data_IF_389322792958
#
_entry.id   IF_389322792958
#
_cell.length_a   1.000
_cell.length_b   1.000
_cell.length_c   1.000
_cell.angle_alpha   90.00
_cell.angle_beta   90.00
_cell.angle_gamma   90.00
#
_symmetry.space_group_name_H-M   'P 1'
#
loop_
_entity.id
_entity.type
_entity.pdbx_description
1 polymer ?
#
# COMPACT_ATOMS: atom_id res chain seq x y z
N UNK A 1 1.82 -7.15 11.00
CA UNK A 1 1.71 -8.21 11.13
C UNK A 1 2.26 -9.37 9.44
N UNK A 2 2.28 -8.96 8.54
CA UNK A 2 3.17 -10.31 7.37
C UNK A 2 4.95 -10.16 8.52
N UNK A 3 5.28 -9.22 8.41
CA UNK A 3 6.59 -8.86 8.93
C UNK A 3 6.68 -9.60 10.17
N UNK A 4 6.26 -9.70 11.53
CA UNK A 4 6.04 -9.86 12.96
C UNK A 4 5.88 -11.74 12.42
N UNK A 5 5.02 -12.16 11.89
CA UNK A 5 4.90 -13.65 11.30
C UNK A 5 5.88 -14.59 10.41
N UNK A 6 7.03 -13.58 10.00
CA UNK A 6 8.19 -13.95 9.36
C UNK A 6 9.03 -14.21 10.35
N UNK A 7 9.34 -15.33 10.71
CA UNK A 7 10.52 -15.64 11.65
C UNK A 7 11.99 -15.78 11.13
N UNK A 8 11.97 -16.12 10.07
CA UNK A 8 12.70 -16.28 9.22
C UNK A 8 13.34 -15.28 8.28
N UNK A 9 14.09 -14.25 8.42
CA UNK A 9 14.67 -12.81 7.56
C UNK A 9 14.72 -13.33 6.12
N UNK A 10 15.27 -14.76 5.65
CA UNK A 10 15.12 -15.06 4.30
C UNK A 10 13.63 -15.54 3.85
N UNK A 11 12.46 -15.38 4.11
CA UNK A 11 11.42 -15.97 3.91
C UNK A 11 10.34 -14.30 4.03
N UNK A 12 11.23 -13.52 4.54
CA UNK A 12 10.21 -12.01 4.48
C UNK A 12 9.94 -11.82 3.12
N UNK A 13 10.72 -11.56 2.04
CA UNK A 13 10.62 -11.26 0.68
C UNK A 13 9.62 -11.86 -0.17
N UNK A 14 9.56 -13.20 0.06
CA UNK A 14 8.54 -13.93 -0.72
C UNK A 14 7.14 -13.99 0.57
N UNK A 15 6.89 -13.71 1.70
CA UNK A 15 5.71 -13.45 2.23
C UNK A 15 5.36 -12.22 1.86
N UNK A 16 5.77 -11.09 1.95
CA UNK A 16 5.46 -9.86 0.95
C UNK A 16 5.09 -10.11 -0.44
N UNK A 17 5.74 -10.56 -1.17
CA UNK A 17 5.49 -10.40 -2.72
C UNK A 17 3.79 -11.80 -3.17
N UNK A 18 3.75 -12.32 -1.54
CA UNK A 18 2.25 -13.17 -1.70
C UNK A 18 1.11 -12.34 -1.41
N UNK A 19 1.30 -11.14 -0.78
CA UNK A 19 0.17 -10.26 -0.63
C UNK A 19 -0.91 -9.67 -2.29
N UNK A 20 0.34 -8.75 -3.44
CA UNK A 20 -0.27 -8.57 -3.80
C UNK A 20 -1.05 -9.90 -5.25
N UNK A 21 -0.26 -10.88 -5.32
CA UNK A 21 -0.76 -11.90 -5.46
C UNK A 21 -2.42 -12.18 -5.47
N UNK A 22 -2.12 -12.57 -3.78
CA UNK A 22 -3.41 -13.11 -3.58
C UNK A 22 -4.48 -11.50 -3.57
N UNK A 23 -4.46 -10.43 -3.57
CA UNK A 23 -5.39 -9.28 -4.06
C UNK A 23 -5.79 -9.51 -5.32
N UNK A 24 -4.49 -9.99 -6.29
CA UNK A 24 -4.98 -9.91 -7.49
C UNK A 24 -5.93 -11.15 -7.49
N UNK A 25 -5.65 -11.88 -7.24
CA UNK A 25 -6.55 -13.16 -7.16
C UNK A 25 -8.33 -12.92 -6.80
N UNK A 26 -8.11 -12.75 -5.95
CA UNK A 26 -9.46 -11.85 -5.22
C UNK A 26 -10.15 -10.98 -6.12
N UNK A 27 -9.46 -9.98 -6.47
CA UNK A 27 -10.13 -9.13 -7.34
C UNK A 27 -10.63 -9.77 -9.07
N UNK A 28 -9.75 -11.04 -9.29
CA UNK A 28 -10.08 -11.71 -10.58
C UNK A 28 -12.22 -12.68 -10.19
N UNK A 29 -11.44 -13.21 -8.76
CA UNK A 29 -12.88 -14.18 -8.58
C UNK A 29 -14.12 -12.96 -8.60
N UNK A 30 -13.63 -12.35 -7.64
CA UNK A 30 -14.77 -11.36 -7.54
C UNK A 30 -15.52 -10.74 -8.14
N UNK A 31 -14.85 -10.11 -9.54
CA UNK A 31 -15.44 -10.14 -10.52
C UNK A 31 -16.49 -11.14 -11.29
N UNK A 32 -15.57 -11.96 -11.17
CA UNK A 32 -16.23 -13.04 -11.86
C UNK A 32 -17.58 -13.40 -11.49
N UNK A 33 -17.44 -13.61 -10.01
CA UNK A 33 -18.61 -13.69 -9.22
C UNK A 33 -19.83 -12.50 -8.77
N UNK A 34 -19.31 -11.72 -9.10
CA UNK A 34 -20.25 -10.44 -8.83
C UNK A 34 -20.51 -10.28 -10.69
N UNK A 35 -20.42 -10.57 -11.35
CA UNK A 35 -20.99 -10.49 -12.95
C UNK A 35 -21.89 -11.63 -13.38
N UNK A 36 -21.46 -13.13 -12.86
CA UNK A 36 -22.29 -14.36 -13.40
C UNK A 36 -23.14 -14.44 -12.19
N UNK A 37 -22.60 -13.95 -11.48
CA UNK A 37 -24.15 -14.41 -9.60
C UNK A 37 -25.57 -13.43 -9.81
N UNK A 38 -25.44 -12.22 -10.89
CA UNK A 38 -26.09 -11.14 -10.74
C UNK A 38 -27.04 -11.81 -11.93
N UNK A 39 -28.05 -11.26 -11.43
CA UNK A 39 -29.61 -11.52 -12.42
C UNK A 39 -30.08 -12.95 -12.42
N UNK A 40 -29.63 -13.58 -11.31
CA UNK A 40 -29.53 -15.43 -11.72
C UNK A 40 -31.28 -15.65 -12.36
N UNK A 41 -32.05 -15.11 -12.45
CA UNK A 41 -33.23 -15.46 -12.83
C UNK A 41 -34.04 -14.98 -13.66
N UNK A 42 -32.79 -14.50 -14.70
CA UNK A 42 -32.79 -13.60 -16.21
C UNK A 42 -31.16 -14.86 -16.75
N UNK A 43 -30.20 -15.00 -16.36
CA UNK A 43 -29.55 -15.54 -16.89
C UNK A 43 -29.62 -17.16 -16.99
N UNK A 44 -30.07 -17.78 -15.19
CA UNK A 44 -30.35 -18.95 -15.22
C UNK A 44 -31.82 -19.52 -14.70
N UNK A 45 -33.16 -19.60 -16.26
CA UNK A 45 -33.97 -19.17 -15.56
C UNK A 45 -34.21 -20.77 -15.19
N UNK A 46 -34.13 -21.75 -15.60
CA UNK A 46 -34.48 -23.60 -15.24
C UNK A 46 -34.21 -23.49 -13.50
N UNK A 47 -32.95 -22.76 -13.12
CA UNK A 47 -32.51 -23.17 -11.92
C UNK A 47 -33.04 -21.65 -10.90
N UNK A 48 -33.60 -21.07 -11.40
CA UNK A 48 -33.81 -19.73 -10.46
C UNK A 48 -35.66 -19.36 -11.31
N UNK A 49 -36.32 -19.49 -10.76
CA UNK A 49 -37.87 -18.72 -11.23
C UNK A 49 -37.62 -17.19 -11.09
N UNK A 50 -38.16 -16.36 -12.67
CA UNK A 50 -38.87 -14.88 -12.09
C UNK A 50 -39.22 -15.02 -10.97
N UNK A 51 -40.41 -15.66 -10.58
CA UNK A 51 -41.66 -15.22 -8.98
C UNK A 51 -40.85 -15.56 -7.82
N UNK A 52 -39.62 -16.28 -8.28
CA UNK A 52 -38.63 -16.60 -6.78
C UNK A 52 -37.88 -15.30 -6.01
N UNK A 53 -37.63 -15.30 -4.94
CA UNK A 53 -36.67 -14.57 -4.09
C UNK A 53 -35.31 -13.98 -4.55
N UNK A 54 -34.92 -14.67 -5.56
CA UNK A 54 -33.46 -14.29 -6.70
C UNK A 54 -34.06 -13.46 -7.93
N UNK A 55 -35.36 -13.74 -8.31
CA UNK A 55 -36.06 -12.78 -9.24
C UNK A 55 -36.66 -11.73 -8.34
N UNK A 56 -36.99 -11.45 -7.25
CA UNK A 56 -37.39 -10.32 -6.48
C UNK A 56 -36.56 -9.28 -6.21
N UNK A 57 -35.02 -10.17 -5.50
CA UNK A 57 -34.04 -9.73 -5.82
C UNK A 57 -32.51 -9.85 -5.90
N UNK A 58 -32.53 -9.48 -7.44
CA UNK A 58 -31.45 -9.93 -8.27
C UNK A 58 -29.86 -9.76 -7.96
N UNK A 59 -29.54 -9.19 -7.12
CA UNK A 59 -28.47 -8.97 -6.52
C UNK A 59 -27.98 -9.62 -5.49
N UNK A 60 -29.14 -10.64 -4.64
CA UNK A 60 -29.16 -11.60 -3.45
C UNK A 60 -28.08 -12.27 -3.39
N UNK A 61 -28.22 -13.15 -4.53
CA UNK A 61 -27.14 -14.24 -4.69
C UNK A 61 -25.98 -14.33 -4.30
N UNK A 62 -25.00 -12.89 -5.17
CA UNK A 62 -23.60 -12.69 -5.82
C UNK A 62 -22.84 -11.82 -3.75
N UNK A 63 -24.16 -11.11 -3.30
CA UNK A 63 -24.05 -10.78 -1.90
C UNK A 63 -23.60 -11.97 -0.96
N UNK A 64 -24.93 -13.04 -0.77
CA UNK A 64 -24.92 -14.23 -0.05
C UNK A 64 -23.58 -14.78 -0.10
N UNK A 65 -22.73 -15.02 -1.57
CA UNK A 65 -21.84 -15.60 -1.65
C UNK A 65 -20.28 -14.68 -1.08
N UNK A 66 -20.33 -13.59 -0.70
CA UNK A 66 -19.39 -12.99 -0.36
C UNK A 66 -20.02 -13.17 0.81
N UNK A 67 -20.71 -13.11 1.19
CA UNK A 67 -21.24 -13.19 3.03
C UNK A 67 -20.10 -14.71 3.56
N UNK A 68 -20.51 -15.78 2.55
CA UNK A 68 -19.99 -16.91 3.04
C UNK A 68 -18.15 -16.87 2.76
N UNK A 69 -18.17 -16.15 1.71
CA UNK A 69 -16.53 -16.00 1.96
C UNK A 69 -15.59 -15.64 2.46
N UNK A 70 -16.10 -14.66 3.43
CA UNK A 70 -16.03 -13.58 4.63
C UNK A 70 -16.18 -14.55 5.88
N UNK A 71 -17.48 -15.15 6.42
CA UNK A 71 -17.51 -15.52 7.31
C UNK A 71 -16.39 -16.91 7.50
N UNK A 72 -15.95 -17.60 6.08
CA UNK A 72 -14.94 -18.79 6.15
C UNK A 72 -14.00 -17.73 5.96
N UNK A 73 -13.48 -16.89 5.86
CA UNK A 73 -12.03 -15.94 6.31
C UNK A 73 -11.81 -15.66 7.62
N UNK A 74 -12.97 -15.44 8.57
CA UNK A 74 -13.09 -15.41 9.93
C UNK A 74 -12.87 -16.61 10.49
N UNK A 75 -13.81 -17.32 10.08
CA UNK A 75 -13.16 -18.58 10.72
C UNK A 75 -11.80 -19.15 10.66
N UNK A 76 -11.05 -19.59 9.58
CA UNK A 76 -9.86 -19.60 9.21
C UNK A 76 -9.01 -18.73 10.16
N UNK A 77 -9.10 -17.17 10.51
CA UNK A 77 -8.56 -16.45 11.27
C UNK A 77 -8.49 -17.10 12.66
N UNK A 78 -9.58 -17.30 12.82
CA UNK A 78 -9.68 -17.69 14.39
C UNK A 78 -9.35 -19.53 14.68
N UNK A 79 -9.36 -19.94 13.66
CA UNK A 79 -8.95 -21.52 13.58
C UNK A 79 -7.32 -21.26 13.74
N UNK A 80 -6.41 -20.50 13.06
CA UNK A 80 -5.50 -20.88 12.10
C UNK A 80 -4.38 -19.62 12.43
N UNK A 81 -4.79 -18.25 12.99
CA UNK A 81 -3.94 -17.54 13.56
C UNK A 81 -3.63 -17.27 14.78
N UNK A 82 -2.50 -18.17 15.29
CA UNK A 82 -2.18 -17.46 16.41
C UNK A 82 -2.05 -16.08 17.18
N UNK A 83 -2.17 -15.66 17.81
CA UNK A 83 -2.48 -14.78 18.84
C UNK A 83 -0.64 -14.34 18.94
N UNK A 84 -0.63 -13.32 17.98
CA UNK A 84 0.82 -12.82 17.84
C UNK A 84 1.34 -11.80 19.57
N UNK A 85 0.35 -11.24 20.29
CA UNK A 85 0.52 -10.38 21.58
C UNK A 85 1.66 -10.67 22.66
N UNK A 86 2.43 -10.28 22.40
CA UNK A 86 3.55 -10.35 23.54
C UNK A 86 3.03 -10.21 25.23
N UNK A 87 2.54 -9.42 24.86
CA UNK A 87 1.32 -9.43 26.76
C UNK A 87 0.55 -11.01 26.63
N UNK A 88 -0.02 -11.72 26.06
CA UNK A 88 -0.62 -12.68 26.34
C UNK A 88 0.28 -13.96 26.03
N UNK A 89 1.69 -13.45 25.30
CA UNK A 89 2.79 -14.47 25.56
C UNK A 89 3.24 -14.50 26.69
N UNK A 90 3.56 -13.20 27.12
CA UNK A 90 4.40 -12.57 28.80
C UNK A 90 3.26 -13.73 29.64
N UNK A 91 1.77 -13.27 30.02
CA UNK A 91 0.99 -14.34 30.63
C UNK A 91 1.07 -15.56 30.71
N UNK A 92 1.05 -16.37 29.64
CA UNK A 92 0.75 -17.85 29.15
C UNK A 92 2.35 -18.32 29.87
N UNK A 93 3.53 -17.51 29.60
CA UNK A 93 5.17 -17.68 30.32
C UNK A 93 4.96 -17.22 31.99
N UNK A 94 3.90 -16.60 32.26
CA UNK A 94 3.64 -16.23 33.83
C UNK A 94 2.81 -17.84 34.62
N UNK A 95 2.04 -18.03 33.70
CA UNK A 95 0.98 -19.01 34.25
C UNK A 95 1.41 -20.00 34.38
N UNK A 96 2.03 -20.65 33.62
CA UNK A 96 3.18 -22.09 33.65
C UNK A 96 4.36 -22.00 34.33
N UNK A 97 4.64 -20.67 35.26
CA UNK A 97 5.22 -20.55 36.15
C UNK A 97 4.79 -20.65 37.98
N UNK A 98 3.16 -20.29 37.61
CA UNK A 98 2.64 -20.11 39.14
C UNK A 98 1.84 -21.44 38.63
N UNK A 99 1.41 -22.30 37.84
CA UNK A 99 1.20 -23.93 37.98
C UNK A 99 1.79 -24.66 38.91
N UNK A 100 3.24 -24.64 38.48
CA UNK A 100 4.65 -25.62 39.22
C UNK A 100 4.85 -24.66 41.04
N UNK A 101 3.89 -23.62 41.39
CA UNK A 101 4.35 -23.71 42.78
C UNK A 101 2.80 -23.28 43.58
N UNK A 102 1.85 -23.48 43.08
CA UNK A 102 0.53 -23.15 44.33
C UNK A 102 -0.21 -24.90 44.24
N UNK A 103 0.05 -25.75 44.64
CA UNK A 103 -0.92 -26.54 45.16
C UNK A 103 -2.38 -25.91 45.70
N UNK A 104 -3.42 -26.34 45.07
CA UNK A 104 -4.91 -26.52 45.54
C UNK A 104 -5.60 -24.93 46.30
N UNK A 105 -6.17 -24.68 45.44
CA UNK A 105 -7.64 -23.47 45.58
C UNK A 105 -8.35 -23.20 44.05
N UNK A 106 -9.55 -23.59 44.71
CA UNK A 106 -10.83 -23.67 43.18
C UNK A 106 -10.41 -22.37 42.34
N UNK A 107 -10.71 -22.47 41.12
CA UNK A 107 -10.62 -21.52 40.39
C UNK A 107 -12.11 -21.57 39.66
N UNK A 108 -13.03 -20.36 39.86
CA UNK A 108 -14.09 -19.70 39.39
C UNK A 108 -13.99 -19.65 37.75
N UNK A 109 -14.25 -20.45 37.26
CA UNK A 109 -14.51 -19.84 35.54
C UNK A 109 -15.73 -18.69 35.44
N UNK A 110 -15.28 -17.42 36.04
CA UNK A 110 -15.92 -16.36 35.71
C UNK A 110 -15.39 -15.20 35.58
N UNK A 111 -14.72 -14.39 34.90
CA UNK A 111 -14.28 -13.85 33.83
C UNK A 111 -14.69 -12.45 34.39
N UNK A 112 -13.62 -11.66 35.23
CA UNK A 112 -14.24 -10.06 35.91
C UNK A 112 -13.64 -8.90 34.74
N UNK A 113 -14.65 -8.32 34.32
CA UNK A 113 -15.02 -7.64 33.59
C UNK A 113 -14.88 -6.23 34.20
N UNK A 114 -13.48 -5.72 34.12
CA UNK A 114 -13.35 -4.33 34.20
C UNK A 114 -12.88 -3.87 36.11
N UNK A 115 -12.05 -3.76 36.59
CA UNK A 115 -11.22 -3.52 38.02
C UNK A 115 -10.38 -1.93 38.15
N UNK A 116 -11.30 -1.21 37.49
CA UNK A 116 -10.86 0.16 37.96
C UNK A 116 -10.25 0.82 39.64
N UNK A 117 -8.82 0.20 40.15
CA UNK A 117 -8.86 0.46 41.56
C UNK A 117 -7.76 1.71 41.62
N UNK A 118 -8.33 2.62 42.14
CA UNK A 118 -7.79 3.42 42.81
C UNK A 118 -6.45 3.46 43.51
N UNK A 119 -5.68 4.50 43.29
CA UNK A 119 -4.17 4.46 44.01
C UNK A 119 -4.02 4.02 45.54
N UNK A 120 -3.11 3.74 45.83
CA UNK A 120 -2.55 3.58 47.06
C UNK A 120 -0.77 3.97 47.05
N UNK A 121 -0.25 5.41 47.13
CA UNK A 121 1.35 5.97 47.41
C UNK A 121 1.57 5.31 48.54
N UNK A 122 2.98 4.89 48.39
CA UNK A 122 4.29 4.95 48.94
C UNK A 122 5.70 4.99 48.36
N UNK A 123 5.93 5.96 47.47
CA UNK A 123 7.25 6.41 47.90
C UNK A 123 8.68 5.71 47.52
N UNK A 124 9.40 5.71 46.37
CA UNK A 124 10.74 6.59 46.34
C UNK A 124 11.12 6.84 44.94
N UNK A 125 11.76 7.46 44.30
CA UNK A 125 12.84 8.07 43.35
C UNK A 125 12.88 7.19 42.27
N UNK A 126 12.34 7.71 41.07
CA UNK A 126 13.26 8.15 39.93
C UNK A 126 12.30 8.86 39.01
N UNK A 127 12.75 10.23 38.34
CA UNK A 127 12.30 11.08 37.68
C UNK A 127 12.63 10.34 36.20
N UNK A 128 12.03 9.74 35.67
CA UNK A 128 11.91 9.49 34.23
C UNK A 128 10.38 10.27 33.59
N UNK A 129 10.41 11.26 33.40
CA UNK A 129 9.41 12.07 31.89
C UNK A 129 8.69 11.26 31.23
N UNK A 130 7.33 10.97 31.42
CA UNK A 130 6.56 10.23 30.44
C UNK A 130 6.75 10.17 28.90
N UNK A 131 7.06 9.43 28.14
CA UNK A 131 6.84 8.86 26.69
C UNK A 131 5.79 8.38 27.14
N UNK A 132 4.37 8.82 26.25
CA UNK A 132 3.28 8.38 26.36
C UNK A 132 4.06 7.02 25.05
N UNK A 133 3.18 6.12 25.61
CA UNK A 133 3.34 4.95 25.01
C UNK A 133 2.06 5.07 23.51
N UNK A 134 2.62 5.18 22.44
CA UNK A 134 2.21 5.40 21.05
C UNK A 134 1.48 4.22 20.63
N UNK A 135 0.37 4.06 21.02
CA UNK A 135 -0.66 3.39 19.99
C UNK A 135 -0.38 3.12 18.86
N UNK A 136 -0.17 2.19 18.63
CA UNK A 136 0.25 1.64 16.97
C UNK A 136 -1.11 1.16 16.34
N UNK A 137 -1.86 2.25 15.67
CA UNK A 137 -3.12 2.31 14.94
C UNK A 137 -2.38 1.20 13.73
N UNK A 138 -2.90 -0.10 13.52
CA UNK A 138 -2.77 -0.52 12.68
C UNK A 138 -4.10 -0.72 11.45
N UNK A 139 -3.82 0.78 10.89
CA UNK A 139 -5.06 0.82 9.79
C UNK A 139 -4.38 0.17 8.75
N UNK A 140 -5.57 -1.11 8.19
CA UNK A 140 -5.44 -1.69 6.97
C UNK A 140 -5.57 -1.10 5.77
N UNK A 141 -4.59 -0.34 5.54
CA UNK A 141 -4.03 0.33 4.09
C UNK A 141 -3.25 -0.98 3.13
N UNK A 142 -4.04 -0.82 1.85
CA UNK A 142 -3.85 -1.54 0.87
C UNK A 142 -2.43 -2.13 0.42
N UNK A 143 -2.23 -3.34 0.27
CA UNK A 143 -1.04 -4.12 -0.27
C UNK A 143 -1.07 -4.18 -1.72
N UNK A 144 0.20 -3.05 -1.78
CA UNK A 144 1.16 -2.94 -3.11
C UNK A 144 2.27 -2.84 -2.49
N UNK A 145 3.34 -3.58 -3.54
CA UNK A 145 4.59 -4.42 -3.06
C UNK A 145 5.39 -3.09 -2.66
N UNK A 146 6.44 -3.45 -1.92
CA UNK A 146 7.36 -2.90 -1.32
C UNK A 146 7.47 -2.17 -0.12
N UNK A 147 7.36 -3.02 1.17
CA UNK A 147 7.74 -2.90 1.97
C UNK A 147 8.68 -3.63 2.22
N UNK A 148 10.26 -2.83 2.00
CA UNK A 148 11.45 -3.66 2.25
C UNK A 148 11.96 -2.11 3.41
N UNK A 149 11.79 -2.83 4.90
CA UNK A 149 12.59 -2.81 5.49
C UNK A 149 14.47 -3.51 5.33
N UNK A 150 14.54 -3.25 4.60
CA UNK A 150 15.65 -3.49 4.25
C UNK A 150 17.13 -2.28 3.81
N UNK A 151 17.82 -2.18 4.43
CA UNK A 151 19.15 -1.48 3.99
C UNK A 151 19.82 -2.26 2.74
N UNK A 152 19.75 -1.10 1.43
CA UNK A 152 20.89 -1.28 0.48
C UNK A 152 21.52 -1.06 0.24
N UNK A 153 22.26 -0.45 1.46
CA UNK A 153 23.58 -0.16 1.18
C UNK A 153 24.84 -1.46 2.05
N UNK A 154 23.92 -2.61 2.08
CA UNK A 154 25.02 -3.85 2.53
C UNK A 154 25.55 -4.63 1.23
N UNK A 155 25.93 -4.24 0.38
CA UNK A 155 26.69 -4.86 -0.49
C UNK A 155 27.77 -5.58 0.11
N UNK A 156 27.43 -7.20 -0.07
CA UNK A 156 28.36 -8.26 0.02
C UNK A 156 27.24 -9.28 -0.21
N UNK A 157 26.51 -9.72 -1.56
CA UNK A 157 26.23 -11.17 -2.27
C UNK A 157 27.49 -11.34 -2.65
N UNK A 158 27.97 -12.18 -1.82
CA UNK A 158 28.97 -13.27 -1.73
C UNK A 158 30.44 -12.94 -1.42
N UNK A 159 30.79 -13.97 0.12
CA UNK A 159 31.53 -13.94 0.45
C UNK A 159 31.56 -14.87 1.86
N UNK A 160 30.95 -16.19 1.71
CA UNK A 160 31.31 -16.77 3.05
C UNK A 160 32.63 -16.91 3.57
N UNK A 161 32.98 -16.12 4.40
CA UNK A 161 34.11 -16.84 5.46
C UNK A 161 33.85 -16.23 6.62
N UNK A 162 33.30 -17.41 7.52
CA UNK A 162 33.00 -17.47 9.12
C UNK A 162 33.34 -15.60 9.86
N UNK A 163 32.25 -15.51 10.27
CA UNK A 163 32.15 -14.69 10.96
C UNK A 163 32.25 -14.75 12.53
N UNK A 164 33.76 -14.85 12.85
CA UNK A 164 33.87 -14.97 14.57
C UNK A 164 33.06 -13.81 15.39
N UNK A 165 31.90 -14.39 15.80
CA UNK A 165 31.22 -13.18 16.56
C UNK A 165 32.07 -12.99 17.99
N UNK A 166 32.39 -12.04 17.86
CA UNK A 166 32.75 -11.32 19.09
C UNK A 166 32.06 -10.67 19.82
N UNK A 167 31.52 -11.06 21.14
CA UNK A 167 30.51 -10.10 22.09
C UNK A 167 31.04 -8.98 22.34
N UNK A 168 30.74 -7.71 21.60
CA UNK A 168 30.62 -6.29 22.08
C UNK A 168 29.23 -6.18 21.85
N UNK A 169 28.44 -5.99 22.85
CA UNK A 169 26.94 -5.19 23.54
C UNK A 169 27.58 -3.79 23.45
N UNK A 170 27.95 -3.48 22.33
CA UNK A 170 27.33 -2.20 22.33
C UNK A 170 26.07 -1.58 22.29
N UNK A 171 25.33 -1.07 23.36
CA UNK A 171 23.76 -0.75 22.81
C UNK A 171 23.79 -0.12 22.00
N UNK A 172 23.26 -0.69 20.52
CA UNK A 172 22.65 -0.26 20.00
C UNK A 172 22.35 1.17 20.40
N UNK A 173 23.10 2.38 19.98
CA UNK A 173 22.57 3.83 19.91
C UNK A 173 21.36 3.90 19.12
N UNK A 174 19.86 4.56 19.61
CA UNK A 174 19.02 4.71 18.85
C UNK A 174 19.39 5.58 17.81
N UNK A 175 19.67 5.55 16.70
CA UNK A 175 19.69 6.21 15.95
C UNK A 175 18.81 7.48 15.76
N UNK A 176 18.65 8.37 16.24
CA UNK A 176 17.97 9.42 16.50
C UNK A 176 18.31 10.50 15.30
N UNK A 177 17.22 10.26 13.93
CA UNK A 177 17.31 11.67 13.15
C UNK A 177 16.38 12.84 13.30
N UNK A 178 17.76 13.50 13.46
CA UNK A 178 17.00 15.21 14.16
C UNK A 178 16.63 16.27 12.63
N UNK A 179 16.18 15.69 11.45
CA UNK A 179 16.12 15.97 10.16
C UNK A 179 14.75 16.14 9.65
N UNK A 180 14.19 17.40 8.52
CA UNK A 180 13.10 17.43 8.39
C UNK A 180 12.65 15.59 8.02
N UNK A 181 11.32 15.20 8.30
CA UNK A 181 11.31 13.86 6.96
C UNK A 181 10.69 14.04 6.48
N UNK A 182 10.40 15.44 5.70
CA UNK A 182 9.07 16.16 4.30
C UNK A 182 10.60 16.90 3.83
N UNK A 183 11.32 16.31 2.51
CA UNK A 183 11.88 17.40 1.58
C UNK A 183 10.90 17.57 0.36
N UNK A 184 11.06 18.69 -0.64
CA UNK A 184 10.45 19.11 -1.64
C UNK A 184 9.86 17.87 -2.42
N UNK A 185 11.32 16.64 -2.78
CA UNK A 185 10.97 15.89 -3.43
C UNK A 185 10.07 14.34 -3.30
N UNK A 186 10.09 14.31 -1.80
CA UNK A 186 8.75 13.63 -0.46
C UNK A 186 7.41 13.99 -1.04
N UNK A 187 7.18 15.53 -0.81
CA UNK A 187 5.89 16.63 -1.08
C UNK A 187 5.32 15.87 -3.32
N UNK A 188 6.45 15.97 -3.82
CA UNK A 188 6.13 15.93 -4.85
C UNK A 188 6.09 14.43 -6.23
N UNK A 189 6.70 13.62 -5.44
CA UNK A 189 6.19 11.90 -5.39
C UNK A 189 4.70 11.79 -4.50
N UNK A 190 4.65 12.39 -3.33
CA UNK A 190 3.72 11.93 -2.73
C UNK A 190 2.08 12.67 -3.15
N UNK A 191 1.65 13.52 -4.12
CA UNK A 191 1.45 14.48 -4.65
C UNK A 191 0.98 13.57 -6.09
N UNK A 192 1.95 12.99 -6.53
CA UNK A 192 1.92 12.26 -7.75
C UNK A 192 1.47 11.04 -7.59
N UNK A 193 1.68 10.40 -6.37
CA UNK A 193 0.66 9.21 -5.85
C UNK A 193 -0.35 9.36 -5.62
N UNK A 194 -1.16 10.48 -4.94
CA UNK A 194 -2.31 11.01 -4.99
C UNK A 194 -3.01 11.12 -6.33
N UNK A 195 -2.84 11.99 -7.16
CA UNK A 195 -3.37 12.14 -8.54
C UNK A 195 -3.30 10.61 -9.23
N UNK A 196 -2.52 10.02 -9.12
CA UNK A 196 -2.61 8.37 -10.01
C UNK A 196 -3.52 7.90 -9.18
N UNK A 197 -3.50 7.98 -7.94
CA UNK A 197 -4.26 6.69 -7.19
C UNK A 197 -5.60 7.80 -7.24
N UNK A 198 -6.06 8.46 -7.54
CA UNK A 198 -7.52 9.48 -8.15
C UNK A 198 -7.64 8.88 -9.52
N UNK A 199 -7.12 8.98 -10.45
CA UNK A 199 -7.68 8.71 -11.39
C UNK A 199 -7.53 7.44 -12.07
N UNK A 200 -7.01 6.20 -11.15
CA UNK A 200 -6.79 5.09 -11.73
C UNK A 200 -8.23 4.51 -10.71
N UNK A 201 -8.54 4.92 -9.45
CA UNK A 201 -9.73 4.81 -9.22
C UNK A 201 -11.02 5.10 -9.93
N UNK A 202 -11.24 6.42 -10.69
CA UNK A 202 -11.84 6.97 -11.57
C UNK A 202 -12.24 6.04 -12.85
N UNK A 203 -11.36 5.36 -13.26
CA UNK A 203 -10.78 4.49 -14.22
C UNK A 203 -12.13 2.93 -13.52
N UNK A 204 -11.52 2.36 -12.78
CA UNK A 204 -12.63 1.11 -12.25
C UNK A 204 -13.41 1.85 -11.68
N UNK A 205 -14.25 2.93 -11.62
CA UNK A 205 -15.71 2.84 -11.23
C UNK A 205 -15.81 3.02 -12.42
N UNK A 206 -15.19 4.07 -13.88
CA UNK A 206 -15.96 4.38 -14.78
C UNK A 206 -16.26 3.17 -15.89
N UNK A 207 -15.35 2.27 -15.66
CA UNK A 207 -15.24 1.29 -16.99
C UNK A 207 -16.46 0.44 -17.11
N UNK A 208 -16.93 0.09 -15.88
CA UNK A 208 -17.87 -0.67 -15.58
C UNK A 208 -19.20 -0.21 -15.79
N UNK A 209 -19.11 0.89 -14.95
CA UNK A 209 -20.22 1.98 -15.36
C UNK A 209 -20.51 1.83 -16.95
N UNK A 210 -19.66 2.42 -17.90
CA UNK A 210 -19.82 2.40 -19.09
C UNK A 210 -19.85 1.25 -19.59
N UNK A 211 -19.35 0.21 -19.77
CA UNK A 211 -20.06 -0.55 -20.29
C UNK A 211 -21.32 -0.92 -20.07
N UNK A 212 -21.95 -0.85 -18.67
CA UNK A 212 -23.22 -1.66 -18.45
C UNK A 212 -24.30 -0.04 -19.06
N UNK A 213 -24.00 1.03 -19.17
CA UNK A 213 -25.00 2.05 -18.97
C UNK A 213 -25.45 2.07 -20.81
N UNK A 214 -26.50 2.58 -20.91
CA UNK A 214 -27.26 2.09 -22.04
C UNK A 214 -26.56 3.11 -23.29
N UNK A 215 -26.53 2.87 -24.24
CA UNK A 215 -26.39 3.94 -25.56
C UNK A 215 -27.43 4.94 -25.85
N UNK A 216 -26.94 5.93 -25.92
CA UNK A 216 -28.24 7.66 -26.20
C UNK A 216 -27.69 7.46 -27.84
N UNK A 217 -26.58 6.88 -28.69
CA UNK A 217 -26.47 7.09 -30.19
C UNK A 217 -26.89 5.35 -30.77
N UNK A 218 -27.24 5.38 -31.64
CA UNK A 218 -27.44 4.56 -32.50
C UNK A 218 -25.85 3.88 -32.45
N UNK A 219 -26.07 2.65 -32.24
CA UNK A 219 -24.58 1.65 -32.97
C UNK A 219 -23.32 1.89 -33.73
N UNK A 220 -22.34 2.41 -33.55
CA UNK A 220 -21.45 2.47 -34.71
C UNK A 220 -21.18 4.50 -35.14
N UNK A 221 -22.22 5.16 -34.21
CA UNK A 221 -21.82 6.32 -34.09
C UNK A 221 -21.06 6.84 -33.31
N UNK A 222 -21.02 8.12 -33.01
CA UNK A 222 -19.67 8.75 -31.44
C UNK A 222 -21.32 9.01 -30.47
N UNK A 223 -21.17 8.03 -29.31
CA UNK A 223 -21.96 8.67 -28.56
C UNK A 223 -20.60 8.99 -27.07
N UNK A 224 -21.32 10.01 -26.92
CA UNK A 224 -20.80 11.12 -25.97
C UNK A 224 -21.48 10.83 -24.45
N UNK A 225 -22.77 10.46 -24.16
CA UNK A 225 -23.62 10.70 -23.42
C UNK A 225 -23.73 9.59 -22.71
N UNK A 226 -23.91 8.21 -23.25
CA UNK A 226 -24.12 6.85 -22.65
C UNK A 226 -23.45 6.19 -22.86
N UNK A 227 -24.01 5.02 -21.91
CA UNK A 227 -22.57 3.67 -22.69
C UNK A 227 -22.76 2.86 -23.63
N UNK A 228 -21.92 1.46 -23.37
CA UNK A 228 -21.69 0.68 -24.45
C UNK A 228 -23.26 -0.26 -24.72
N UNK A 229 -24.02 -0.28 -23.31
CA UNK A 229 -25.36 -1.34 -23.43
C UNK A 229 -25.02 -2.84 -23.07
N UNK A 230 -23.53 -3.06 -22.80
CA UNK A 230 -23.18 -4.63 -22.65
C UNK A 230 -24.18 -5.26 -21.17
N UNK A 231 -24.37 -6.61 -21.41
CA UNK A 231 -24.84 -7.16 -20.20
C UNK A 231 -24.18 -7.11 -18.84
N UNK A 232 -24.54 -7.16 -17.69
CA UNK A 232 -23.50 -7.49 -16.42
C UNK A 232 -22.69 -8.49 -16.43
N UNK A 233 -23.25 -9.62 -16.76
CA UNK A 233 -22.44 -10.76 -17.23
C UNK A 233 -21.14 -10.19 -18.30
N UNK A 234 -21.79 -10.18 -19.56
CA UNK A 234 -20.19 -9.13 -20.21
C UNK A 234 -19.59 -8.66 -19.57
N UNK A 235 -19.61 -7.81 -18.58
CA UNK A 235 -18.70 -6.81 -17.75
C UNK A 235 -18.29 -7.68 -17.06
N UNK A 236 -18.74 -8.40 -16.44
CA UNK A 236 -18.17 -9.50 -15.45
C UNK A 236 -16.89 -9.73 -16.17
N UNK A 237 -17.26 -10.39 -17.48
CA UNK A 237 -16.26 -11.61 -18.49
C UNK A 237 -15.04 -10.46 -18.82
N UNK A 238 -15.71 -8.95 -19.20
CA UNK A 238 -14.35 -8.26 -19.32
C UNK A 238 -13.64 -7.77 -18.11
N UNK A 239 -13.82 -7.75 -16.74
CA UNK A 239 -13.76 -7.40 -15.49
C UNK A 239 -12.59 -8.48 -14.94
N UNK A 240 -13.01 -9.65 -15.14
CA UNK A 240 -12.45 -10.36 -14.79
C UNK A 240 -10.80 -11.09 -15.81
N UNK A 241 -11.12 -11.08 -17.19
CA UNK A 241 -9.78 -10.70 -18.14
C UNK A 241 -9.11 -9.76 -17.54
N UNK A 242 -9.27 -8.60 -17.54
CA UNK A 242 -8.33 -7.43 -16.63
C UNK A 242 -7.67 -7.50 -15.21
N UNK A 243 -8.18 -8.69 -14.74
CA UNK A 243 -7.23 -9.19 -13.37
C UNK A 243 -6.69 -10.17 -13.52
N UNK A 244 -6.69 -10.99 -14.98
CA UNK A 244 -6.22 -11.69 -15.33
C UNK A 244 -4.42 -11.46 -16.06
N UNK A 245 -5.00 -10.60 -16.81
CA UNK A 245 -3.87 -9.58 -17.72
C UNK A 245 -3.07 -8.59 -16.92
N UNK A 246 -4.00 -8.34 -15.84
CA UNK A 246 -3.06 -7.92 -14.47
C UNK A 246 -2.02 -8.52 -13.78
N UNK A 247 -2.33 -9.50 -13.80
CA UNK A 247 -1.78 -10.95 -13.14
C UNK A 247 -0.49 -11.07 -13.82
N UNK A 248 -0.78 -11.15 -15.43
CA UNK A 248 -0.04 -11.42 -16.22
C UNK A 248 1.50 -10.31 -16.29
N UNK A 249 0.68 -8.81 -16.27
CA UNK A 249 1.60 -8.01 -16.23
C UNK A 249 2.38 -7.44 -14.88
N UNK A 250 1.69 -8.08 -13.93
CA UNK A 250 2.42 -7.76 -12.66
C UNK A 250 3.72 -8.37 -12.16
N UNK A 251 3.17 -9.94 -12.54
CA UNK A 251 4.43 -11.06 -12.66
C UNK A 251 5.22 -10.90 -13.71
N UNK A 252 5.42 -11.24 -14.98
CA UNK A 252 6.21 -10.84 -16.07
C UNK A 252 6.52 -9.54 -16.75
N UNK A 253 5.96 -8.72 -16.77
CA UNK A 253 6.01 -7.67 -17.48
C UNK A 253 6.63 -6.36 -16.62
N UNK A 254 5.93 -6.36 -15.54
CA UNK A 254 6.61 -5.14 -14.67
C UNK A 254 8.06 -5.41 -14.26
N UNK A 255 8.75 -6.52 -13.61
CA UNK A 255 9.95 -6.87 -13.25
C UNK A 255 11.06 -6.51 -14.49
N UNK A 256 10.95 -6.98 -15.37
CA UNK A 256 11.67 -6.96 -17.02
C UNK A 256 11.47 -5.34 -17.94
N UNK A 257 10.53 -4.49 -17.10
CA UNK A 257 10.51 -3.93 -18.07
C UNK A 257 11.16 -2.62 -17.08
N UNK A 258 10.62 -2.82 -15.65
CA UNK A 258 11.86 -1.57 -14.97
C UNK A 258 13.05 -1.61 -14.22
N UNK A 259 13.83 -3.40 -14.90
CA UNK A 259 15.01 -3.51 -14.76
C UNK A 259 15.51 -3.09 -16.03
N UNK A 260 14.87 -3.49 -17.08
CA UNK A 260 15.54 -2.37 -18.47
C UNK A 260 15.71 -0.98 -18.69
N UNK A 261 14.52 -0.33 -18.24
CA UNK A 261 14.02 0.99 -18.39
C UNK A 261 14.58 1.83 -16.90
N UNK A 262 14.41 1.38 -15.60
CA UNK A 262 14.93 2.32 -15.31
C UNK A 262 13.97 2.81 -14.24
N UNK A 263 13.43 2.68 -12.86
CA UNK A 263 12.78 3.03 -11.98
C UNK A 263 12.39 4.37 -12.51
N UNK A 264 13.16 5.47 -12.34
CA UNK A 264 13.31 6.99 -12.74
C UNK A 264 12.41 6.97 -14.25
N UNK A 265 12.68 6.30 -15.03
CA UNK A 265 11.95 6.31 -16.49
C UNK A 265 10.67 5.81 -16.44
N UNK A 266 10.52 4.84 -15.94
CA UNK A 266 9.62 4.11 -15.79
C UNK A 266 8.41 4.99 -15.46
N UNK A 267 8.87 5.24 -14.34
CA UNK A 267 7.58 6.50 -13.20
C UNK A 267 7.79 7.43 -14.35
N UNK A 268 8.41 8.32 -15.08
CA UNK A 268 8.08 9.32 -16.25
C UNK A 268 6.76 8.86 -17.36
N UNK A 269 7.89 7.72 -17.80
CA UNK A 269 6.82 6.99 -18.75
C UNK A 269 5.07 7.14 -18.76
N UNK A 270 5.13 6.06 -17.38
CA UNK A 270 3.38 5.45 -16.68
C UNK A 270 3.24 7.39 -16.54
N UNK A 271 3.41 8.38 -15.96
CA UNK A 271 2.80 8.67 -15.77
C UNK A 271 1.86 10.02 -17.32
N UNK A 272 3.01 9.69 -18.31
CA UNK A 272 3.11 10.28 -19.43
C UNK A 272 1.94 9.90 -20.66
N UNK A 273 2.42 8.89 -20.19
CA UNK A 273 1.07 7.83 -21.62
C UNK A 273 -0.07 6.98 -20.70
N UNK A 274 -0.04 7.33 -19.73
CA UNK A 274 -1.22 6.80 -18.77
C UNK A 274 -2.39 7.69 -19.60
N UNK A 275 -2.71 9.01 -19.81
CA UNK A 275 -4.36 9.42 -20.06
C UNK A 275 -4.33 8.84 -21.24
N UNK A 276 -3.71 8.49 -22.45
CA UNK A 276 -4.00 7.90 -23.80
C UNK A 276 -5.13 6.59 -23.79
N UNK A 277 -5.15 5.93 -21.72
CA UNK A 277 -6.31 5.32 -21.32
C UNK A 277 -7.39 5.51 -21.26
N UNK A 278 -7.40 6.71 -21.27
CA UNK A 278 -8.89 7.81 -20.54
C UNK A 278 -9.39 7.99 -21.84
N UNK A 279 -8.31 8.67 -23.01
CA UNK A 279 -9.13 9.53 -24.35
C UNK A 279 -9.35 8.52 -24.75
N UNK A 280 -8.92 7.67 -25.53
CA UNK A 280 -9.53 6.54 -25.88
C UNK A 280 -10.85 6.09 -25.66
N UNK A 281 -11.73 6.30 -24.53
CA UNK A 281 -12.68 5.40 -24.19
C UNK A 281 -14.03 5.97 -24.82
N UNK A 282 -14.24 7.30 -24.72
CA UNK A 282 -15.34 8.06 -25.31
C UNK A 282 -15.53 7.93 -26.65
N UNK A 283 -14.50 7.28 -27.59
CA UNK A 283 -14.30 7.48 -28.93
C UNK A 283 -14.79 5.51 -29.50
N UNK A 284 -14.33 5.22 -28.66
CA UNK A 284 -15.17 3.25 -28.46
C UNK A 284 -16.48 2.77 -29.37
N UNK A 285 -17.71 4.16 -28.96
CA UNK A 285 -18.79 3.78 -29.55
C UNK A 285 -19.08 4.16 -31.00
N UNK A 286 -17.52 4.95 -31.56
CA UNK A 286 -18.08 5.02 -32.80
C UNK A 286 -17.42 3.89 -33.84
N UNK A 287 -16.94 3.28 -33.37
CA UNK A 287 -15.64 2.04 -33.69
C UNK A 287 -17.24 0.98 -34.42
N UNK A 288 -16.94 0.27 -35.52
CA UNK A 288 -17.64 -0.61 -36.27
C UNK A 288 -17.75 -1.75 -34.62
N UNK A 289 -19.03 -2.38 -34.78
CA UNK A 289 -19.03 -3.38 -33.76
C UNK A 289 -18.12 -4.36 -33.77
N UNK A 290 -17.45 -5.07 -34.57
CA UNK A 290 -16.42 -5.69 -34.64
C UNK A 290 -14.88 -5.28 -33.97
N UNK A 291 -14.73 -3.60 -33.97
CA UNK A 291 -13.36 -3.06 -33.24
C UNK A 291 -14.04 -2.84 -31.98
N UNK A 292 -14.97 -2.79 -31.16
CA UNK A 292 -15.53 -2.01 -30.11
C UNK A 292 -14.97 -3.04 -28.89
N UNK A 293 -14.99 -4.36 -29.30
CA UNK A 293 -14.24 -5.19 -28.01
C UNK A 293 -12.97 -5.39 -28.22
N UNK A 294 -12.27 -5.35 -29.37
CA UNK A 294 -10.47 -5.16 -29.42
C UNK A 294 -10.60 -3.75 -29.03
N UNK A 295 -11.00 -2.92 -28.99
CA UNK A 295 -11.18 -1.55 -27.92
C UNK A 295 -10.82 -1.12 -26.80
N UNK A 296 -11.95 -1.84 -26.26
CA UNK A 296 -12.36 -2.27 -25.03
C UNK A 296 -10.69 -3.23 -24.27
N UNK A 297 -9.94 -4.30 -24.62
CA UNK A 297 -9.30 -5.05 -24.49
C UNK A 297 -7.58 -3.91 -24.64
N UNK A 298 -7.69 -3.03 -25.75
CA UNK A 298 -6.71 -2.76 -25.85
C UNK A 298 -6.73 -1.19 -24.40
N UNK A 299 -7.54 -0.34 -23.79
CA UNK A 299 -7.88 0.27 -23.23
C UNK A 299 -7.53 -0.24 -22.15
N UNK A 300 -8.01 -1.93 -21.11
CA UNK A 300 -7.66 -1.80 -20.78
C UNK A 300 -6.40 -2.65 -20.30
N UNK A 301 -5.50 -3.10 -21.61
CA UNK A 301 -4.12 -3.03 -21.49
C UNK A 301 -3.05 -1.99 -21.15
N UNK A 302 -3.72 -0.64 -21.61
CA UNK A 302 -2.92 0.03 -21.84
C UNK A 302 -3.18 0.94 -20.19
N UNK A 303 -4.31 0.95 -19.38
CA UNK A 303 -4.68 0.84 -18.08
C UNK A 303 -3.77 0.03 -17.40
N UNK A 304 -4.16 -1.08 -17.09
CA UNK A 304 -3.14 -2.21 -16.91
C UNK A 304 -1.86 -2.19 -16.43
N UNK A 305 -1.24 -1.62 -17.96
CA UNK A 305 0.68 -1.30 -18.18
C UNK A 305 0.41 -0.43 -17.47
N UNK A 306 0.73 0.07 -17.35
CA UNK A 306 0.99 1.98 -16.85
C UNK A 306 -0.01 2.20 -14.97
N UNK A 307 -0.71 1.76 -14.57
CA UNK A 307 -1.80 1.69 -13.56
C UNK A 307 -0.58 0.80 -12.70
N UNK A 308 0.11 -0.58 -13.19
CA UNK A 308 0.73 -1.86 -12.30
C UNK A 308 2.03 -1.15 -12.00
N UNK A 309 2.90 -0.51 -13.44
CA UNK A 309 3.96 0.05 -12.85
C UNK A 309 4.18 1.67 -12.24
N UNK A 310 3.46 2.27 -12.48
CA UNK A 310 3.70 3.93 -11.72
C UNK A 310 3.52 3.37 -10.18
N UNK A 311 2.40 2.96 -9.39
CA UNK A 311 2.65 2.99 -8.01
C UNK A 311 4.01 2.64 -7.20
N UNK A 312 4.42 1.08 -7.78
CA UNK A 312 5.76 0.58 -6.92
C UNK A 312 6.58 1.86 -7.38
N UNK A 313 6.66 2.01 -8.92
CA UNK A 313 7.91 3.13 -8.95
C UNK A 313 7.79 4.38 -8.29
N UNK A 314 6.91 4.89 -7.88
CA UNK A 314 6.59 6.08 -7.23
C UNK A 314 6.81 5.58 -5.48
N UNK A 315 6.51 4.40 -5.55
CA UNK A 315 6.91 3.90 -3.96
C UNK A 315 8.64 3.81 -3.70
N UNK A 316 9.21 3.47 -5.01
CA UNK A 316 10.37 2.98 -4.83
C UNK A 316 11.18 4.32 -4.35
N UNK A 317 10.54 5.57 -5.87
CA UNK A 317 11.27 7.03 -5.42
C UNK A 317 10.92 7.80 -4.30
N UNK A 318 9.86 7.35 -3.35
CA UNK A 318 9.53 7.66 -2.43
C UNK A 318 10.47 7.23 -1.12
N UNK A 319 11.04 6.28 -1.12
CA UNK A 319 11.49 5.48 -0.43
C UNK A 319 13.27 5.84 -0.60
N UNK A 320 13.71 5.86 -1.60
CA UNK A 320 15.00 6.68 -2.03
C UNK A 320 15.54 7.98 -2.28
N UNK A 321 14.50 9.14 -1.84
CA UNK A 321 13.88 10.23 -1.30
C UNK A 321 14.38 10.33 -0.17
N UNK A 322 14.09 9.54 1.22
CA UNK A 322 13.69 9.59 2.15
C UNK A 322 14.91 9.35 2.71
N UNK A 323 15.46 10.52 3.80
CA UNK A 323 16.64 10.82 4.42
C UNK A 323 17.34 9.75 5.23
N UNK A 324 16.21 9.23 5.85
CA UNK A 324 16.51 7.99 7.04
C UNK A 324 15.75 6.90 6.96
N UNK A 325 16.07 6.01 7.27
CA UNK A 325 15.15 4.71 7.30
C UNK A 325 13.69 4.98 8.88
N UNK A 326 14.06 5.54 9.49
CA UNK A 326 13.54 6.42 10.83
C UNK A 326 12.24 6.95 10.50
N UNK A 327 12.13 7.58 9.76
CA UNK A 327 11.09 8.31 9.30
C UNK A 327 10.20 7.52 7.89
N UNK A 328 10.62 6.84 7.42
CA UNK A 328 10.29 6.14 6.06
C UNK A 328 8.95 5.38 6.46
N UNK A 329 8.46 4.85 7.97
CA UNK A 329 7.03 4.74 8.06
C UNK A 329 6.39 5.87 8.02
N UNK A 330 6.44 7.03 8.56
CA UNK A 330 6.13 8.13 9.05
C UNK A 330 5.35 8.69 7.49
N UNK A 331 6.47 9.11 6.57
CA UNK A 331 6.37 9.32 5.12
C UNK A 331 5.67 8.05 4.05
N UNK A 332 5.80 7.30 4.21
CA UNK A 332 5.21 6.34 3.66
C UNK A 332 3.12 6.22 4.16
N UNK A 333 3.09 5.86 5.64
CA UNK A 333 1.97 6.16 5.89
C UNK A 333 1.19 7.59 5.71
N UNK A 334 2.06 8.70 5.68
CA UNK A 334 0.96 9.87 5.04
C UNK A 334 0.76 10.07 3.33
N UNK A 335 1.75 9.05 2.51
CA UNK A 335 1.49 9.36 1.40
C UNK A 335 0.33 8.12 0.73
N UNK A 336 0.17 6.90 1.85
CA UNK A 336 -0.24 5.86 1.37
C UNK A 336 -1.94 6.88 2.10
N UNK A 337 -1.96 7.42 3.25
CA UNK A 337 -3.56 7.63 3.78
C UNK A 337 -3.91 8.70 2.79
N UNK A 338 -3.24 9.69 2.54
CA UNK A 338 -3.44 10.95 0.75
C UNK A 338 -3.88 10.14 -0.20
N UNK A 339 -3.54 8.54 -0.70
CA UNK A 339 -3.91 8.06 -1.07
C UNK A 339 -5.49 7.01 -1.48
N UNK A 340 -5.73 6.79 -0.03
CA UNK A 340 -6.61 6.24 0.05
C UNK A 340 -7.95 7.60 0.29
N UNK A 341 -7.72 8.65 1.05
CA UNK A 341 -8.44 9.78 0.89
C UNK A 341 -8.90 10.36 -1.03
N UNK A 342 -7.83 9.88 -1.74
CA UNK A 342 -8.44 10.15 -2.97
C UNK A 342 -8.77 9.12 -3.91
N UNK A 343 -8.42 7.68 -3.36
CA UNK A 343 -9.38 6.61 -3.82
C UNK A 343 -11.12 6.91 -3.28
N UNK A 344 -11.08 7.08 -2.18
CA UNK A 344 -12.21 7.65 -1.69
C UNK A 344 -13.39 8.40 -2.11
N UNK A 345 -12.28 9.86 -2.45
CA UNK A 345 -13.19 11.03 -3.21
C UNK A 345 -13.67 10.71 -4.59
N UNK A 346 -12.53 10.10 -5.09
CA UNK A 346 -12.63 9.32 -6.70
C UNK A 346 -14.28 9.18 -7.69
N UNK A 347 -14.82 8.03 -6.83
CA UNK A 347 -16.02 7.37 -6.83
C UNK A 347 -17.25 8.25 -7.42
N UNK A 348 -16.99 9.04 -6.01
CA UNK A 348 -18.54 10.00 -5.83
C UNK A 348 -18.38 10.97 -7.03
N UNK A 349 -17.25 11.82 -6.93
CA UNK A 349 -17.15 12.93 -7.95
C UNK A 349 -17.03 12.68 -9.56
N UNK A 350 -16.58 11.13 -9.60
CA UNK A 350 -16.34 10.97 -11.08
C UNK A 350 -18.03 10.39 -11.60
N UNK A 351 -18.46 9.92 -10.83
CA UNK A 351 -19.74 9.48 -10.85
C UNK A 351 -21.15 10.71 -10.72
N UNK A 352 -21.01 11.75 -10.04
CA UNK A 352 -21.91 13.35 -10.55
C UNK A 352 -21.56 13.76 -11.59
N UNK A 353 -20.05 13.97 -12.42
CA UNK A 353 -19.78 14.54 -13.65
C UNK A 353 -20.29 13.43 -14.25
N UNK A 354 -20.19 11.94 -14.92
CA UNK A 354 -20.63 10.92 -15.36
C UNK A 354 -22.29 11.15 -15.55
N UNK A 355 -23.15 11.73 -14.34
CA UNK A 355 -24.52 11.30 -14.38
C UNK A 355 -24.76 13.22 -14.82
N UNK A 356 -24.13 13.75 -15.00
CA UNK A 356 -24.37 15.72 -15.61
C UNK A 356 -23.64 15.63 -16.77
N UNK A 357 -22.76 15.34 -16.91
CA UNK A 357 -22.22 15.52 -18.43
C UNK A 357 -22.34 14.18 -19.36
N UNK A 358 -22.61 12.76 -18.70
CA UNK A 358 -22.52 11.95 -19.89
C UNK A 358 -21.15 10.89 -19.83
N UNK A 359 -21.05 10.26 -20.55
CA UNK A 359 -19.79 9.48 -20.38
C UNK A 359 -18.56 10.09 -21.06
N UNK A 360 -18.59 11.13 -21.94
CA UNK A 360 -17.51 11.51 -22.18
C UNK A 360 -16.57 12.77 -21.07
N UNK A 361 -17.59 13.22 -20.64
CA UNK A 361 -17.26 14.70 -19.99
C UNK A 361 -16.70 13.61 -18.36
N UNK A 362 -17.16 12.77 -17.87
CA UNK A 362 -16.07 11.93 -16.74
C UNK A 362 -15.17 11.01 -17.46
N UNK A 363 -15.02 10.92 -18.59
CA UNK A 363 -13.57 9.95 -19.03
C UNK A 363 -12.43 11.28 -19.38
N UNK A 364 -12.89 12.77 -19.69
CA UNK A 364 -12.23 13.47 -19.99
C UNK A 364 -11.71 14.41 -18.55
N UNK A 365 -12.83 14.15 -17.73
CA UNK A 365 -12.13 14.40 -16.49
C UNK A 365 -11.54 13.80 -15.62
N UNK A 366 -11.00 12.58 -16.00
CA UNK A 366 -10.01 11.70 -15.62
C UNK A 366 -8.80 12.12 -16.60
N UNK A 367 -9.22 11.81 -17.64
CA UNK A 367 -8.10 12.51 -18.59
C UNK A 367 -7.33 13.75 -18.11
N UNK A 368 -8.38 15.35 -17.85
CA UNK A 368 -7.68 16.09 -16.95
C UNK A 368 -7.04 16.01 -16.06
N UNK A 369 -7.21 15.27 -14.91
CA UNK A 369 -6.14 14.92 -13.52
C UNK A 369 -5.52 14.16 -13.86
N UNK A 370 -5.47 13.14 -14.72
CA UNK A 370 -3.97 12.57 -15.12
C UNK A 370 -2.95 13.69 -15.77
N UNK A 371 -3.13 14.82 -17.07
CA UNK A 371 -2.94 15.68 -17.68
C UNK A 371 -2.10 16.58 -16.46
N UNK A 372 -2.67 17.17 -15.35
CA UNK A 372 -2.15 17.49 -14.18
C UNK A 372 -1.31 16.39 -13.61
N UNK A 373 -0.92 15.72 -13.14
CA UNK A 373 -0.11 14.85 -12.98
C UNK A 373 1.00 15.07 -14.10
N UNK A 374 0.45 15.32 -15.02
CA UNK A 374 1.95 15.44 -15.73
C UNK A 374 2.27 16.69 -15.86
N UNK A 375 1.44 17.27 -15.69
CA UNK A 375 1.83 19.35 -15.25
C UNK A 375 3.28 18.96 -14.40
N UNK A 376 2.33 18.17 -13.17
CA UNK A 376 3.07 18.07 -11.72
C UNK A 376 4.55 17.38 -11.86
N UNK A 377 4.62 16.54 -12.69
CA UNK A 377 6.26 15.98 -12.66
C UNK A 377 7.23 16.71 -13.31
N UNK A 378 6.67 17.95 -13.83
CA UNK A 378 7.90 18.91 -14.41
C UNK A 378 8.61 19.38 -12.87
N UNK A 379 7.94 19.39 -11.73
CA UNK A 379 8.64 19.76 -10.54
C UNK A 379 9.18 18.72 -9.59
N UNK A 380 8.70 17.37 -10.01
CA UNK A 380 9.66 16.02 -9.57
C UNK A 380 11.27 16.29 -9.82
N UNK A 381 12.11 16.19 -8.63
CA UNK A 381 13.52 16.87 -8.89
C UNK A 381 13.94 15.27 -9.21
N UNK A 382 15.14 15.24 -10.60
CA UNK A 382 15.58 14.06 -11.20
C UNK A 382 16.52 13.46 -10.04
N UNK A 383 17.44 14.03 -9.05
CA UNK A 383 18.45 13.05 -8.27
C UNK A 383 17.84 13.72 -6.65
N UNK A 384 18.63 12.13 -5.90
CA UNK A 384 18.73 13.05 -4.28
C UNK A 384 20.28 12.64 -4.05
N UNK A 385 21.11 13.84 -4.06
CA UNK A 385 22.32 13.44 -3.71
C UNK A 385 22.09 13.23 -2.63
N UNK A 386 22.24 11.87 -1.33
CA UNK A 386 22.44 11.60 -0.21
C UNK A 386 23.77 12.45 -0.32
N UNK A 387 23.56 13.97 0.46
CA UNK A 387 24.38 14.21 1.54
C UNK A 387 24.50 13.67 2.77
N UNK A 388 24.64 12.95 3.15
CA UNK A 388 24.67 12.59 4.74
C UNK A 388 25.95 12.61 5.11
N UNK A 389 25.94 13.54 5.80
CA UNK A 389 26.98 14.64 6.85
C UNK A 389 26.04 13.77 8.13
N UNK A 390 26.56 12.50 8.38
CA UNK A 390 26.66 11.78 9.41
C UNK A 390 27.45 12.35 10.49
N UNK A 391 27.30 13.67 10.96
CA UNK A 391 27.81 14.16 11.87
C UNK A 391 28.11 13.38 13.29
N UNK A 392 29.34 12.57 13.04
CA UNK A 392 30.03 11.82 14.23
C UNK A 392 30.27 12.25 15.02
N UNK A 393 29.23 12.58 16.02
CA UNK A 393 29.04 13.31 17.62
C UNK A 393 30.32 13.05 18.64
N UNK A 394 31.45 11.82 18.17
CA UNK A 394 32.72 11.61 19.05
C UNK A 394 33.96 12.53 18.11
N UNK A 395 33.77 13.53 17.81
CA UNK A 395 34.88 14.29 17.23
C UNK A 395 34.91 15.96 18.82
N UNK A 396 33.86 16.32 19.35
CA UNK A 396 33.94 16.85 20.83
C UNK A 396 34.35 16.10 22.05
N UNK A 397 35.41 15.64 22.32
CA UNK A 397 35.92 15.32 23.23
C UNK A 397 37.51 14.69 23.53
N UNK A 398 38.61 15.95 24.05
CA UNK A 398 39.57 15.09 24.56
C UNK A 398 41.09 16.07 23.44
N UNK A 399 41.12 17.64 23.91
CA UNK A 399 42.22 18.14 23.60
C UNK A 399 42.29 18.51 25.01
N UNK A 400 42.75 17.84 25.70
CA UNK A 400 43.25 18.28 27.31
C UNK A 400 44.38 17.21 27.54
N UNK A 401 46.05 17.18 27.74
CA UNK A 401 46.66 16.78 28.06
C UNK A 401 47.37 17.86 29.82
N UNK A 402 47.08 17.20 30.42
CA UNK A 402 47.83 17.90 31.60
C UNK A 402 48.78 17.50 31.56
N UNK A 403 50.15 18.28 31.71
CA UNK A 403 51.44 18.03 31.54
C UNK A 403 51.67 18.68 33.30
N UNK A 404 52.75 17.59 33.95
CA UNK A 404 52.85 17.71 35.53
C UNK A 404 53.68 19.02 35.61
N UNK A 405 53.81 19.32 36.43
CA UNK A 405 54.58 20.37 37.29
C UNK A 405 56.21 19.42 37.45
N UNK A 406 57.08 20.22 36.99
CA UNK A 406 58.81 20.00 37.50
C UNK A 406 59.24 21.41 37.44
N UNK A 407 59.46 21.35 38.70
CA UNK A 407 60.22 22.43 39.46
C UNK A 407 61.82 22.67 38.98
N UNK A 408 62.13 24.18 39.03
CA UNK A 408 63.61 24.59 39.00
C UNK A 408 64.32 25.40 37.96
N UNK A 409 64.46 26.53 37.35
CA UNK A 409 65.79 27.34 36.36
C UNK A 409 65.31 28.28 36.03
N UNK A 410 65.72 29.58 37.35
CA UNK A 410 65.92 31.18 37.31
C UNK A 410 66.74 31.56 35.92
N UNK A 411 66.30 32.75 35.62
CA UNK A 411 67.01 33.84 34.64
C UNK A 411 67.00 34.03 33.30
N UNK A 412 67.59 35.47 32.62
CA UNK A 412 66.48 36.53 31.61
C UNK A 412 66.22 36.71 30.80
N UNK A 413 66.14 37.48 30.02
CA UNK A 413 65.84 38.41 28.86
C UNK A 413 66.30 38.30 27.72
N UNK A 414 65.97 38.22 26.85
CA UNK A 414 65.30 39.86 26.21
C UNK A 414 64.61 39.93 24.83
N UNK A 415 63.33 40.73 24.76
CA UNK A 415 63.01 42.03 24.01
C UNK A 415 64.07 42.04 22.79
N UNK A 416 63.18 41.45 21.83
CA UNK A 416 63.26 42.36 19.99
C UNK A 416 62.14 42.69 19.57
#
# INVERSE_FOLDING_TARGET
>A
MVAEMVKVPEHEPKAYATQPFVWTLGGILGSAMGGFLAQPATFYPSLFPADGIFGRYPYLLPNLVSVVVIVLAIVQGILFLEETNPRNAKTAHEAVFEEDVAGDDVVDERAPLYQRSKDRRSSAHSHSCAASDRLVFIEESLPLPVEQNFDLRRSSFGTVRSIKVLPKSTPKQKEVYNGRAFNFTIIMVSVALVLVSYHQMAFNTLLPTHLLDKPAAAPGRLDLIGGLGYTVHDVGIYLSVNGILGLFIQGFIFPIFVDKVGVWKSFILSIVFYPLAYVVMPFLSALPASLVSPGIYLSMILQSFFGIIVIPCALILLKDATPSPLVLGKVNGLAMSACCLARTISPPLVGIIYSAGGSAAAWFSCSGVAVIGIVQLLWVPRKHEPNIVVEDSTMVSKSRPDVREEENGMHPATLE
#
